data_IF_735376400155
#
_entry.id   IF_735376400155
#
_cell.length_a   1.000
_cell.length_b   1.000
_cell.length_c   1.000
_cell.angle_alpha   90.00
_cell.angle_beta   90.00
_cell.angle_gamma   90.00
#
_symmetry.space_group_name_H-M   'P 1'
#
loop_
_entity.id
_entity.type
_entity.pdbx_description
1 polymer ?
#
# COMPACT_ATOMS: atom_id res chain seq x y z
N UNK A 1 13.21 8.63 -10.42
CA UNK A 1 12.21 9.63 -11.46
C UNK A 1 10.78 9.30 -11.06
N UNK A 2 10.35 10.07 -10.41
CA UNK A 2 9.31 9.65 -10.02
C UNK A 2 8.29 10.00 -11.17
N UNK A 3 7.45 8.89 -12.10
CA UNK A 3 6.32 9.34 -13.40
C UNK A 3 5.43 10.20 -12.68
N UNK A 4 4.98 11.40 -12.76
CA UNK A 4 4.04 12.11 -12.17
C UNK A 4 2.57 11.64 -12.94
N UNK A 5 1.90 11.33 -12.90
CA UNK A 5 0.16 10.99 -13.73
C UNK A 5 -0.05 12.71 -14.32
N UNK A 6 0.38 12.88 -15.90
CA UNK A 6 0.07 14.12 -16.68
C UNK A 6 -1.62 14.51 -16.41
N UNK A 7 -1.78 15.85 -15.82
CA UNK A 7 -2.94 16.50 -15.85
C UNK A 7 -4.31 16.34 -16.94
N UNK A 8 -3.81 15.99 -18.01
CA UNK A 8 -4.46 15.39 -19.03
C UNK A 8 -5.76 14.88 -18.66
N UNK A 9 -5.32 13.73 -18.02
CA UNK A 9 -5.93 12.52 -17.68
C UNK A 9 -7.53 12.84 -16.32
N UNK A 10 -7.10 14.42 -15.81
CA UNK A 10 -8.21 14.68 -14.77
C UNK A 10 -9.39 15.45 -15.52
N UNK A 11 -9.36 16.06 -16.95
CA UNK A 11 -10.22 16.82 -17.30
C UNK A 11 -11.46 15.90 -18.26
N UNK A 12 -11.03 14.73 -18.43
CA UNK A 12 -11.72 13.92 -19.34
C UNK A 12 -12.65 12.61 -18.17
N UNK A 13 -12.32 12.33 -17.01
CA UNK A 13 -12.89 11.50 -16.11
C UNK A 13 -14.24 12.04 -15.02
N UNK A 14 -14.81 11.16 -14.88
CA UNK A 14 -15.87 11.78 -13.81
C UNK A 14 -15.71 11.09 -12.73
N UNK A 15 -15.74 11.31 -11.35
CA UNK A 15 -15.15 11.46 -9.84
C UNK A 15 -14.81 9.66 -9.56
N UNK A 16 -15.98 9.06 -10.22
CA UNK A 16 -16.33 7.78 -10.23
C UNK A 16 -14.85 7.30 -11.02
N UNK A 17 -14.88 7.52 -12.39
CA UNK A 17 -14.03 7.22 -13.42
C UNK A 17 -12.04 7.36 -12.31
N UNK A 18 -12.00 8.55 -11.78
CA UNK A 18 -11.05 9.11 -11.44
C UNK A 18 -10.48 8.29 -9.91
N UNK A 19 -11.35 7.54 -9.14
CA UNK A 19 -11.52 6.88 -7.89
C UNK A 19 -11.02 5.53 -8.22
N UNK A 20 -11.56 5.02 -9.66
CA UNK A 20 -10.95 3.71 -9.83
C UNK A 20 -9.58 3.06 -10.17
N UNK A 21 -9.11 4.88 -11.32
CA UNK A 21 -8.10 4.87 -11.71
C UNK A 21 -7.06 4.93 -10.51
N UNK A 22 -7.26 5.83 -9.32
CA UNK A 22 -6.51 6.00 -8.08
C UNK A 22 -6.48 4.53 -8.00
N UNK A 23 -7.40 3.83 -7.31
CA UNK A 23 -7.22 2.90 -6.87
C UNK A 23 -6.47 1.50 -7.63
N UNK A 24 -6.70 1.67 -8.96
CA UNK A 24 -5.49 0.55 -9.65
C UNK A 24 -4.46 1.10 -9.86
N UNK A 25 -3.71 2.43 -10.28
CA UNK A 25 -2.28 3.17 -9.58
C UNK A 25 -1.88 3.38 -8.76
N UNK A 26 -2.96 3.23 -7.62
CA UNK A 26 -2.35 3.42 -6.11
C UNK A 26 -1.86 1.70 -5.77
N UNK A 27 -2.62 0.72 -6.11
CA UNK A 27 -2.01 -0.40 -6.40
C UNK A 27 -1.03 -1.05 -6.97
N UNK A 28 -0.80 -0.02 -8.04
CA UNK A 28 0.07 -0.39 -9.03
C UNK A 28 1.55 -0.10 -8.52
N UNK A 29 2.39 1.36 -9.35
CA UNK A 29 3.10 1.92 -8.62
C UNK A 29 3.67 1.65 -7.35
N UNK A 30 3.25 1.59 -6.17
CA UNK A 30 3.89 0.94 -4.77
C UNK A 30 3.70 -0.24 -4.62
N UNK A 31 3.72 -1.03 -5.40
CA UNK A 31 3.16 -2.69 -4.90
C UNK A 31 4.35 -3.13 -4.52
N UNK A 32 5.27 -2.92 -5.02
CA UNK A 32 6.81 -3.54 -5.43
C UNK A 32 7.21 -2.96 -4.83
N UNK A 33 7.42 -1.57 -4.38
CA UNK A 33 8.10 -1.06 -2.93
C UNK A 33 7.57 -0.95 -1.78
N UNK A 34 6.00 -1.08 -1.98
CA UNK A 34 5.33 -1.38 -0.56
C UNK A 34 5.49 -3.20 0.00
N UNK A 35 5.24 -3.91 -1.07
CA UNK A 35 6.10 -5.64 -0.50
C UNK A 35 6.95 -6.17 0.38
N UNK A 36 8.32 -5.14 0.35
CA UNK A 36 9.18 -5.34 0.17
C UNK A 36 9.59 -4.68 2.05
N UNK A 37 9.11 -3.83 2.09
CA UNK A 37 9.88 -2.69 3.42
C UNK A 37 8.40 -2.14 3.97
N UNK A 38 8.75 -1.74 4.92
CA UNK A 38 7.91 -0.87 5.50
C UNK A 38 8.55 0.53 5.17
N UNK A 39 7.29 1.15 4.96
CA UNK A 39 7.62 3.04 4.57
C UNK A 39 7.46 3.60 5.32
N UNK A 40 8.52 4.38 5.73
CA UNK A 40 7.75 5.84 6.78
C UNK A 40 6.79 6.53 6.37
N UNK A 41 6.08 6.60 7.62
CA UNK A 41 4.93 7.67 7.50
C UNK A 41 5.27 8.89 6.76
N UNK A 42 5.99 9.65 6.38
CA UNK A 42 6.23 10.87 5.73
C UNK A 42 6.40 10.17 3.75
N UNK A 43 6.31 9.25 3.61
CA UNK A 43 6.23 8.78 2.13
C UNK A 43 5.42 8.12 2.08
N UNK A 44 4.65 7.71 2.88
CA UNK A 44 2.84 7.32 2.66
C UNK A 44 2.08 8.85 2.91
N UNK A 45 2.45 9.45 3.38
CA UNK A 45 1.83 10.89 3.09
C UNK A 45 2.05 11.44 1.95
N UNK A 46 2.84 11.14 1.27
CA UNK A 46 3.53 11.84 -0.05
C UNK A 46 2.77 11.14 -1.10
N UNK A 47 2.36 10.05 -0.82
CA UNK A 47 1.38 9.27 -1.70
C UNK A 47 0.25 9.51 -1.73
N UNK A 48 -0.27 9.53 -0.31
CA UNK A 48 -1.75 10.14 -0.07
C UNK A 48 -2.26 11.41 -0.49
N UNK A 49 -0.89 12.77 -0.53
CA UNK A 49 -0.76 13.73 -1.10
C UNK A 49 -1.25 13.75 -2.61
N UNK A 50 -0.23 12.98 -2.86
CA UNK A 50 -0.21 12.77 -4.42
C UNK A 50 -1.71 12.12 -4.99
N UNK A 51 -2.33 11.28 -4.55
CA UNK A 51 -3.39 10.60 -4.86
C UNK A 51 -4.68 11.96 -4.80
N UNK A 52 -4.62 12.92 -3.44
CA UNK A 52 -5.65 13.80 -3.37
C UNK A 52 -5.42 14.87 -4.64
N UNK A 53 -3.94 15.27 -4.84
CA UNK A 53 -3.84 16.46 -5.85
C UNK A 53 -4.70 16.06 -7.24
N UNK A 54 -4.28 14.19 -7.60
CA UNK A 54 -4.62 13.93 -8.54
C UNK A 54 -6.05 13.81 -8.73
N UNK A 55 -7.12 13.35 -7.59
CA UNK A 55 -8.59 13.26 -7.25
C UNK A 55 -9.33 14.34 -7.77
N UNK A 56 -8.82 16.02 -7.23
CA UNK A 56 -8.86 17.13 -7.10
C UNK A 56 -9.16 17.93 -8.17
N UNK A 57 -7.87 17.24 -8.68
CA UNK A 57 -7.16 18.24 -10.03
C UNK A 57 -6.73 19.28 -9.35
N UNK A 58 -5.81 19.37 -8.37
CA UNK A 58 -4.98 21.01 -7.97
C UNK A 58 -3.85 20.58 -8.43
N UNK A 59 -3.10 21.35 -8.98
CA UNK A 59 -2.11 21.37 -10.00
C UNK A 59 -1.21 22.57 -9.37
N UNK A 60 0.17 22.95 -9.40
CA UNK A 60 0.38 24.18 -8.75
C UNK A 60 0.11 25.19 -9.56
N UNK A 61 -0.56 25.67 -10.40
CA UNK A 61 -0.98 26.50 -11.52
C UNK A 61 -2.35 26.67 -10.97
N UNK A 62 -2.96 25.71 -10.45
CA UNK A 62 -4.42 26.13 -10.36
C UNK A 62 -5.18 24.92 -9.07
N UNK A 63 -4.85 25.67 -8.37
CA UNK A 63 -5.31 25.18 -6.76
C UNK A 63 -6.68 25.32 -6.74
N UNK A 64 -7.35 23.82 -7.05
CA UNK A 64 -8.43 23.39 -6.34
C UNK A 64 -9.24 23.46 -5.18
N UNK A 65 -10.35 23.81 -4.34
CA UNK A 65 -10.71 23.79 -3.11
C UNK A 65 -11.05 22.12 -2.99
N UNK A 66 -10.42 21.91 -1.92
CA UNK A 66 -10.23 20.67 -1.28
C UNK A 66 -12.05 20.64 -0.56
N UNK A 67 -13.02 20.22 -1.40
CA UNK A 67 -14.44 20.29 -0.48
C UNK A 67 -14.45 19.28 0.47
N UNK A 68 -14.17 17.75 0.06
CA UNK A 68 -14.17 16.63 1.20
C UNK A 68 -12.58 16.54 1.86
N UNK A 69 -13.41 16.49 3.37
CA UNK A 69 -11.93 15.88 4.50
C UNK A 69 -11.39 14.50 3.90
N UNK A 70 -10.31 14.89 3.96
CA UNK A 70 -9.53 13.26 3.38
C UNK A 70 -9.73 11.79 4.54
N UNK A 71 -10.29 12.47 5.71
CA UNK A 71 -11.10 10.98 6.54
C UNK A 71 -11.74 10.81 5.74
N UNK A 72 -12.68 11.53 5.29
CA UNK A 72 -14.02 10.81 4.83
C UNK A 72 -13.40 10.11 3.01
N UNK A 73 -12.47 10.71 2.80
CA UNK A 73 -12.15 9.48 1.22
C UNK A 73 -11.39 8.67 1.66
N UNK A 74 -10.86 8.47 2.88
CA UNK A 74 -10.68 6.88 3.33
C UNK A 74 -12.00 5.83 3.48
N UNK A 75 -12.85 6.52 4.19
CA UNK A 75 -13.98 5.84 4.79
C UNK A 75 -14.43 4.97 3.54
N UNK A 76 -15.34 4.15 4.13
CA UNK A 76 -15.88 3.09 3.17
C UNK A 76 -17.66 3.44 2.23
N UNK A 77 -17.02 3.24 0.98
CA UNK A 77 -18.29 3.70 0.71
C UNK A 77 -19.78 3.29 1.20
N UNK A 78 -20.24 2.03 2.18
CA UNK A 78 -21.45 1.95 2.87
C UNK A 78 -21.21 2.94 3.74
N UNK A 79 -20.27 4.31 4.21
CA UNK A 79 -20.81 5.07 5.03
C UNK A 79 -20.75 6.40 4.59
N UNK A 80 -20.73 6.19 3.21
CA UNK A 80 -20.67 8.01 2.37
C UNK A 80 -19.13 8.02 2.45
N UNK A 81 -18.24 7.59 1.95
CA UNK A 81 -16.67 7.69 1.76
C UNK A 81 -16.81 7.20 0.33
N UNK A 82 -15.34 7.61 -0.30
CA UNK A 82 -14.68 7.10 -1.64
C UNK A 82 -14.17 5.75 -1.71
N UNK A 83 -13.94 5.13 -0.36
CA UNK A 83 -13.50 3.66 -0.44
C UNK A 83 -12.11 3.66 -0.94
N UNK A 84 -11.37 4.74 -0.89
CA UNK A 84 -10.08 4.78 -1.49
C UNK A 84 -8.92 3.85 0.12
N UNK A 85 -8.21 3.54 0.17
CA UNK A 85 -7.29 3.09 1.75
C UNK A 85 -5.99 3.71 1.76
N UNK A 86 -5.74 4.18 3.11
CA UNK A 86 -4.67 5.13 3.08
C UNK A 86 -3.34 3.86 2.77
N UNK A 87 -1.82 4.85 2.25
CA UNK A 87 -1.04 3.73 2.60
C UNK A 87 -0.66 3.10 2.70
N UNK A 88 -0.32 3.84 4.31
CA UNK A 88 -0.20 3.28 5.18
C UNK A 88 -0.48 1.65 5.68
N UNK A 89 -1.99 1.70 5.71
CA UNK A 89 -2.92 0.48 6.07
C UNK A 89 -2.77 -0.24 4.41
N UNK A 90 -2.46 -0.14 3.54
CA UNK A 90 -2.00 -1.01 2.58
C UNK A 90 -0.53 -1.42 2.82
N UNK A 91 0.02 -0.47 3.12
CA UNK A 91 1.69 -1.40 3.22
C UNK A 91 1.69 -2.46 4.42
N UNK A 92 1.03 -2.05 5.91
CA UNK A 92 0.70 -2.93 6.95
C UNK A 92 -0.05 -4.19 6.33
N UNK A 93 -0.80 -4.41 5.55
CA UNK A 93 -1.73 -5.35 4.65
C UNK A 93 -0.97 -6.46 3.77
N UNK A 94 0.04 -5.75 3.03
CA UNK A 94 0.55 -6.46 2.03
C UNK A 94 1.87 -6.68 3.21
N UNK A 95 3.07 -6.34 3.98
CA UNK A 95 3.54 -6.69 4.77
C UNK A 95 3.11 -8.12 5.22
N UNK A 96 1.91 -8.07 6.18
CA UNK A 96 1.22 -9.42 6.58
C UNK A 96 0.82 -10.25 5.76
N UNK A 97 0.40 -10.39 4.60
CA UNK A 97 0.64 -10.95 3.46
C UNK A 97 1.72 -11.77 2.76
N UNK A 98 2.81 -10.63 2.75
CA UNK A 98 4.27 -11.58 2.89
C UNK A 98 4.80 -12.26 3.87
N UNK A 99 4.33 -11.92 5.05
CA UNK A 99 4.73 -12.81 6.18
C UNK A 99 4.35 -14.19 6.31
N UNK A 100 3.18 -13.87 6.13
CA UNK A 100 2.11 -15.60 5.58
C UNK A 100 2.57 -15.97 4.32
N UNK A 101 2.93 -15.42 3.64
CA UNK A 101 3.61 -17.05 2.48
C UNK A 101 4.95 -16.68 2.93
N UNK A 102 6.13 -16.41 3.34
CA UNK A 102 6.50 -17.00 4.44
C UNK A 102 6.83 -18.14 5.09
N UNK A 103 5.50 -17.75 6.13
CA UNK A 103 5.44 -18.86 7.21
C UNK A 103 4.93 -20.08 6.49
N UNK A 104 4.16 -19.87 5.14
CA UNK A 104 3.25 -21.28 4.78
C UNK A 104 3.59 -21.07 3.38
N UNK A 105 4.81 -20.32 2.67
CA UNK A 105 5.10 -21.58 1.39
C UNK A 105 6.65 -22.11 1.50
N UNK A 106 6.10 -23.56 1.58
CA UNK A 106 7.60 -24.12 1.39
C UNK A 106 8.65 -23.81 0.41
N UNK A 107 10.00 -23.20 0.85
CA UNK A 107 10.71 -23.04 -0.39
C UNK A 107 10.73 -23.92 -1.34
N UNK A 108 11.11 -23.43 -2.80
CA UNK A 108 10.87 -24.28 -4.19
C UNK A 108 12.21 -25.13 -3.86
N UNK A 109 12.38 -26.57 -4.56
CA UNK A 109 13.47 -27.24 -4.22
C UNK A 109 14.76 -26.39 -5.52
N UNK A 110 14.59 -25.54 -6.06
CA UNK A 110 14.96 -24.66 -6.94
C UNK A 110 15.71 -23.46 -6.28
N UNK A 111 15.06 -22.91 -4.92
CA UNK A 111 15.34 -21.74 -4.48
C UNK A 111 17.01 -21.60 -3.93
N UNK A 112 17.51 -20.98 -4.17
CA UNK A 112 18.51 -20.42 -3.70
C UNK A 112 19.44 -20.64 -2.14
N UNK A 113 20.67 -21.53 -2.32
CA UNK A 113 21.04 -21.56 -0.70
C UNK A 113 20.54 -20.14 0.29
N UNK A 114 20.30 -19.60 -0.38
CA UNK A 114 20.33 -18.11 0.95
C UNK A 114 18.81 -17.94 1.29
N UNK A 115 18.14 -17.73 -0.02
CA UNK A 115 16.66 -18.32 0.70
C UNK A 115 16.17 -19.74 1.42
N UNK A 116 16.51 -20.65 0.98
CA UNK A 116 16.44 -21.85 2.07
C UNK A 116 17.14 -21.57 3.56
N UNK A 117 18.46 -20.86 3.64
CA UNK A 117 19.24 -20.65 5.21
C UNK A 117 18.14 -19.65 5.99
N UNK A 118 16.94 -18.81 4.78
CA UNK A 118 16.35 -17.56 5.90
C UNK A 118 15.19 -18.26 5.93
N UNK A 119 14.70 -19.45 5.23
CA UNK A 119 13.45 -20.39 5.53
C UNK A 119 13.31 -20.59 6.57
N UNK A 120 14.48 -21.82 6.98
CA UNK A 120 14.91 -22.37 8.40
C UNK A 120 15.07 -21.79 9.44
N UNK A 121 16.18 -20.13 9.22
CA UNK A 121 15.86 -19.66 10.52
C UNK A 121 14.53 -18.98 10.81
N UNK A 122 13.63 -18.43 9.89
CA UNK A 122 12.43 -18.01 10.40
C UNK A 122 12.16 -19.01 11.02
N UNK A 123 11.68 -20.50 10.55
CA UNK A 123 10.90 -21.58 11.36
C UNK A 123 11.71 -21.56 12.82
N UNK A 124 12.79 -21.56 12.89
CA UNK A 124 13.41 -22.00 13.92
C UNK A 124 13.10 -20.90 14.95
N UNK A 125 13.71 -19.66 14.56
CA UNK A 125 13.15 -18.29 15.41
C UNK A 125 11.57 -18.17 15.94
N UNK A 126 10.53 -18.97 15.06
CA UNK A 126 9.23 -18.88 15.24
C UNK A 126 8.88 -19.80 16.56
N UNK A 127 9.46 -20.81 16.21
CA UNK A 127 9.28 -22.13 17.23
C UNK A 127 9.93 -22.05 18.49
N UNK A 128 11.11 -20.79 18.89
CA UNK A 128 11.34 -20.76 19.93
C UNK A 128 10.56 -19.46 20.72
N UNK A 129 9.99 -19.01 19.72
CA UNK A 129 9.42 -17.61 20.17
C UNK A 129 7.94 -18.11 20.77
N UNK A 130 7.25 -19.59 20.13
CA UNK A 130 6.41 -19.92 20.09
C UNK A 130 6.83 -20.55 21.96
N UNK A 131 7.80 -21.40 22.03
CA UNK A 131 8.76 -21.79 23.32
C UNK A 131 8.57 -20.69 24.30
N UNK A 132 8.67 -19.48 23.68
CA UNK A 132 8.81 -18.60 25.41
C UNK A 132 7.22 -17.87 25.51
N UNK A 133 6.83 -17.99 24.62
CA UNK A 133 5.79 -17.47 24.66
C UNK A 133 4.25 -18.20 25.12
N UNK A 134 4.10 -19.77 25.62
CA UNK A 134 3.96 -20.46 26.05
C UNK A 134 4.83 -21.33 27.29
N UNK A 135 4.00 -21.71 28.05
CA UNK A 135 4.32 -21.42 29.58
C UNK A 135 5.21 -20.58 30.58
N UNK A 136 4.21 -19.70 31.05
CA UNK A 136 4.35 -18.86 32.42
C UNK A 136 3.30 -17.97 32.26
#
# INVERSE_FOLDING_TARGET
MEQRPDGWKSKLLNIAGLTTLIKSVTLAIPLYTIQCLKLPSSTCDKIDRLQRDFLWGSYPENQKLHIIKWSVVFSLQNIGGLGIREAADINRALLAKLAWRILHSPAPISASPIWKAITVGVRALIKGLRWRIGNG
#
